data_IF_547992694213
#
_entry.id   IF_547992694213
#
_cell.length_a   1.000
_cell.length_b   1.000
_cell.length_c   1.000
_cell.angle_alpha   90.00
_cell.angle_beta   90.00
_cell.angle_gamma   90.00
#
_symmetry.space_group_name_H-M   'P 1'
#
loop_
_entity.id
_entity.type
_entity.pdbx_description
1 polymer ?
#
# COMPACT_ATOMS: atom_id res chain seq x y z
N UNK A 1 -9.01 10.31 -25.75
CA UNK A 1 -9.22 9.10 -25.94
C UNK A 1 -10.74 9.50 -25.37
N UNK A 2 -11.66 9.02 -26.52
CA UNK A 2 -13.60 8.97 -25.48
C UNK A 2 -13.54 7.99 -24.71
N UNK A 3 -14.29 7.98 -23.58
CA UNK A 3 -14.40 7.62 -22.77
C UNK A 3 -14.75 6.11 -22.90
N UNK A 4 -15.48 4.81 -23.91
CA UNK A 4 -15.29 3.93 -24.58
C UNK A 4 -13.96 3.33 -24.82
N UNK A 5 -12.83 3.78 -25.44
CA UNK A 5 -11.24 3.36 -25.71
C UNK A 5 -10.55 2.79 -24.19
N UNK A 6 -11.06 4.34 -23.35
CA UNK A 6 -10.53 3.95 -21.93
C UNK A 6 -10.76 2.49 -21.22
N UNK A 7 -12.58 2.47 -21.83
CA UNK A 7 -12.70 1.50 -20.50
C UNK A 7 -12.79 -0.52 -21.29
N UNK A 8 -12.04 0.00 -23.07
CA UNK A 8 -11.90 -0.91 -23.81
C UNK A 8 -10.49 -1.38 -23.12
N UNK A 9 -9.19 -0.35 -23.01
CA UNK A 9 -8.19 -1.03 -22.52
C UNK A 9 -8.49 -1.59 -20.88
N UNK A 10 -8.87 -0.53 -20.08
CA UNK A 10 -9.20 -1.13 -18.65
C UNK A 10 -9.56 -2.85 -18.81
N UNK A 11 -10.23 -2.84 -19.47
CA UNK A 11 -11.00 -4.47 -19.93
C UNK A 11 -9.68 -5.19 -20.19
N UNK A 12 -8.90 -5.05 -21.53
CA UNK A 12 -7.97 -5.48 -21.93
C UNK A 12 -6.26 -5.69 -21.17
N UNK A 13 -6.39 -4.86 -19.97
CA UNK A 13 -5.13 -4.94 -18.33
C UNK A 13 -5.63 -6.09 -17.39
N UNK A 14 -7.00 -5.20 -17.50
CA UNK A 14 -7.46 -6.61 -16.14
C UNK A 14 -7.42 -8.11 -16.94
N UNK A 15 -7.94 -8.22 -17.94
CA UNK A 15 -7.16 -9.43 -18.64
C UNK A 15 -5.93 -10.13 -18.59
N UNK A 16 -4.81 -9.39 -19.05
CA UNK A 16 -3.63 -9.57 -19.07
C UNK A 16 -2.91 -9.94 -17.72
N UNK A 17 -3.88 -8.69 -16.68
CA UNK A 17 -3.64 -8.91 -15.33
C UNK A 17 -3.60 -10.50 -14.73
N UNK A 18 -4.89 -10.60 -15.26
CA UNK A 18 -5.84 -12.15 -14.28
C UNK A 18 -4.62 -13.34 -15.10
N UNK A 19 -4.48 -13.25 -16.53
CA UNK A 19 -3.35 -14.40 -17.13
C UNK A 19 -2.08 -14.21 -15.98
N UNK A 20 -1.44 -13.09 -16.10
CA UNK A 20 -0.27 -13.10 -15.23
C UNK A 20 -0.15 -13.99 -14.05
N UNK A 21 -1.45 -13.30 -13.35
CA UNK A 21 -1.44 -13.85 -12.02
C UNK A 21 -1.59 -15.29 -12.15
N UNK A 22 -2.90 -15.75 -13.10
CA UNK A 22 -2.58 -17.24 -13.21
C UNK A 22 -1.12 -17.99 -13.70
N UNK A 23 -0.52 -17.53 -14.29
CA UNK A 23 0.91 -18.10 -15.12
C UNK A 23 1.64 -18.22 -13.53
N UNK A 24 1.48 -16.80 -12.64
CA UNK A 24 2.31 -16.90 -11.41
C UNK A 24 1.86 -17.98 -10.47
N UNK A 25 0.48 -18.23 -10.23
CA UNK A 25 -0.17 -19.45 -9.60
C UNK A 25 0.30 -20.87 -9.67
N UNK A 26 0.12 -21.09 -11.51
CA UNK A 26 1.05 -22.05 -11.66
C UNK A 26 2.39 -22.57 -11.20
N UNK A 27 3.38 -21.13 -11.70
CA UNK A 27 4.45 -21.65 -10.70
C UNK A 27 4.52 -21.31 -9.22
N UNK A 28 3.82 -20.59 -8.46
CA UNK A 28 3.61 -21.03 -7.07
C UNK A 28 3.49 -22.24 -6.92
N UNK A 29 2.17 -23.16 -7.62
CA UNK A 29 1.90 -24.72 -7.44
C UNK A 29 3.16 -25.48 -7.28
N UNK A 30 4.26 -25.10 -8.06
CA UNK A 30 5.38 -25.79 -8.85
C UNK A 30 6.16 -25.39 -7.13
N UNK A 31 5.97 -24.69 -6.34
CA UNK A 31 6.98 -24.23 -5.29
C UNK A 31 6.37 -23.61 -3.94
N UNK A 32 5.12 -24.78 -3.90
CA UNK A 32 4.18 -25.02 -2.79
C UNK A 32 5.31 -25.05 -1.25
N UNK A 33 5.76 -26.27 -2.20
CA UNK A 33 6.35 -27.15 -0.83
C UNK A 33 7.52 -26.42 -0.07
N UNK A 34 8.27 -25.74 -0.82
CA UNK A 34 9.53 -25.34 0.02
C UNK A 34 9.27 -24.01 0.29
N UNK A 35 7.87 -23.06 0.12
CA UNK A 35 7.51 -22.24 0.53
C UNK A 35 6.20 -22.29 1.92
N UNK A 36 5.71 -23.52 2.17
CA UNK A 36 4.84 -24.13 3.06
C UNK A 36 6.04 -24.10 4.08
N UNK A 37 7.25 -24.63 3.69
CA UNK A 37 7.85 -24.93 4.58
C UNK A 37 8.41 -23.79 5.73
N UNK A 38 8.70 -22.25 4.60
CA UNK A 38 9.29 -21.24 5.01
C UNK A 38 8.14 -20.75 5.88
N UNK A 39 6.94 -20.38 5.16
CA UNK A 39 5.54 -19.84 6.40
C UNK A 39 5.47 -20.45 7.32
N UNK A 40 5.98 -21.73 7.43
CA UNK A 40 5.39 -22.04 9.10
C UNK A 40 6.54 -21.60 10.39
N UNK A 41 7.97 -21.16 10.22
CA UNK A 41 9.31 -20.78 10.54
C UNK A 41 9.05 -20.31 11.74
N UNK A 42 7.94 -19.17 11.37
CA UNK A 42 7.69 -17.90 12.74
C UNK A 42 7.27 -18.59 13.73
N UNK A 43 6.43 -19.59 13.20
CA UNK A 43 5.52 -20.45 14.64
C UNK A 43 6.11 -21.33 15.08
N UNK A 44 7.17 -22.17 14.25
CA UNK A 44 8.54 -23.00 15.14
C UNK A 44 9.50 -22.09 15.86
N UNK A 45 9.27 -20.84 15.79
CA UNK A 45 10.44 -20.44 16.02
C UNK A 45 9.82 -19.99 17.48
N UNK A 46 8.94 -19.26 17.64
CA UNK A 46 7.73 -18.45 18.74
C UNK A 46 7.45 -20.48 19.98
N UNK A 47 7.69 -20.88 19.51
CA UNK A 47 6.75 -22.63 19.81
C UNK A 47 8.44 -23.55 20.41
N UNK A 48 9.43 -22.97 19.50
CA UNK A 48 10.70 -23.13 20.68
C UNK A 48 10.99 -22.55 21.95
N UNK A 49 10.35 -21.22 21.57
CA UNK A 49 10.73 -20.20 23.07
C UNK A 49 9.76 -20.72 24.61
N UNK A 50 8.88 -21.67 24.11
CA UNK A 50 7.38 -21.72 25.22
C UNK A 50 7.71 -23.31 25.11
N UNK A 51 7.64 -24.48 26.47
CA UNK A 51 7.21 -25.32 26.43
C UNK A 51 6.16 -26.10 25.82
N UNK A 52 5.49 -25.31 24.88
CA UNK A 52 4.26 -25.55 24.56
C UNK A 52 4.15 -26.38 22.83
N UNK A 53 3.04 -26.93 22.61
CA UNK A 53 3.28 -27.84 21.32
C UNK A 53 2.19 -27.02 20.26
N UNK A 54 3.21 -26.05 19.83
CA UNK A 54 2.10 -25.61 18.65
C UNK A 54 2.17 -26.42 17.76
N UNK A 55 1.31 -27.48 16.96
CA UNK A 55 0.80 -27.93 16.23
C UNK A 55 0.35 -27.43 14.68
N UNK A 56 -0.06 -27.32 13.76
CA UNK A 56 -0.54 -26.62 12.73
C UNK A 56 -1.66 -28.23 12.61
N UNK A 57 -2.35 -27.94 13.11
CA UNK A 57 -3.97 -29.08 12.60
C UNK A 57 -4.36 -28.46 11.32
N UNK A 58 -4.67 -29.51 10.32
CA UNK A 58 -5.67 -29.69 9.08
C UNK A 58 -6.63 -30.55 9.57
N UNK A 59 -7.98 -29.47 9.61
CA UNK A 59 -9.32 -30.51 10.14
C UNK A 59 -9.81 -31.50 9.18
N UNK A 60 -9.61 -31.47 8.09
CA UNK A 60 -9.64 -32.36 7.07
C UNK A 60 -9.20 -32.39 5.52
N UNK A 61 -9.57 -33.48 5.15
CA UNK A 61 -8.36 -33.71 4.03
C UNK A 61 -8.76 -32.96 2.86
N UNK A 62 -9.81 -31.72 2.67
CA UNK A 62 -10.13 -30.65 1.69
C UNK A 62 -9.28 -29.52 2.00
N UNK A 63 -8.97 -29.27 3.44
CA UNK A 63 -8.14 -28.33 3.76
C UNK A 63 -6.49 -28.44 3.55
N UNK A 64 -6.16 -29.38 3.45
CA UNK A 64 -4.88 -29.44 2.68
C UNK A 64 -4.80 -28.90 1.07
N UNK A 65 -5.30 -29.59 0.48
CA UNK A 65 -5.86 -28.83 -0.96
C UNK A 65 -6.20 -27.13 -1.11
N UNK A 66 -6.99 -27.14 -0.44
CA UNK A 66 -7.53 -25.63 -0.12
C UNK A 66 -6.62 -24.64 0.31
N UNK A 67 -5.77 -25.13 1.37
CA UNK A 67 -4.45 -24.35 1.68
C UNK A 67 -3.24 -24.26 0.47
N UNK A 68 -3.15 -25.39 -0.01
CA UNK A 68 -2.23 -25.60 -1.42
C UNK A 68 -2.64 -24.41 -2.47
N UNK A 69 -3.79 -24.50 -2.80
CA UNK A 69 -4.66 -23.80 -3.85
C UNK A 69 -4.23 -22.39 -3.24
N UNK A 70 -4.50 -21.90 -2.18
CA UNK A 70 -4.27 -20.59 -1.37
C UNK A 70 -2.90 -19.71 -1.74
N UNK A 71 -1.66 -20.66 -0.99
CA UNK A 71 -0.17 -20.63 -1.05
C UNK A 71 0.07 -20.34 -2.50
N UNK A 72 -0.37 -21.01 -3.42
CA UNK A 72 0.15 -20.81 -4.89
C UNK A 72 -0.60 -19.68 -5.04
N UNK A 73 -1.45 -19.60 -5.22
CA UNK A 73 -2.23 -17.65 -5.73
C UNK A 73 -1.23 -16.82 -4.75
N UNK A 74 -1.04 -17.15 -3.61
CA UNK A 74 -0.69 -15.97 -3.10
C UNK A 74 0.80 -16.16 -3.32
N UNK A 75 1.75 -16.71 -3.72
CA UNK A 75 2.91 -17.06 -4.34
C UNK A 75 3.06 -16.59 -5.87
N UNK A 76 2.05 -16.82 -6.61
CA UNK A 76 1.25 -15.91 -7.65
C UNK A 76 1.62 -14.37 -8.02
N UNK A 77 0.46 -13.73 -6.90
CA UNK A 77 0.99 -12.30 -6.54
C UNK A 77 2.06 -11.42 -6.54
N UNK A 78 2.72 -12.85 -5.59
CA UNK A 78 4.42 -12.16 -5.55
C UNK A 78 5.14 -12.34 -6.73
N UNK A 79 5.09 -13.76 -6.91
CA UNK A 79 6.03 -13.51 -8.45
C UNK A 79 5.75 -12.91 -9.76
N UNK A 80 4.75 -12.87 -10.03
CA UNK A 80 3.65 -12.39 -10.98
C UNK A 80 3.83 -10.62 -10.97
N UNK A 81 4.34 -10.07 -9.35
CA UNK A 81 4.69 -8.69 -8.92
C UNK A 81 4.86 -7.60 -9.79
N UNK A 82 5.88 -7.88 -10.99
CA UNK A 82 6.59 -7.53 -11.96
C UNK A 82 5.58 -6.56 -13.04
N UNK A 83 4.91 -7.97 -13.29
CA UNK A 83 3.60 -7.91 -14.79
C UNK A 83 2.77 -7.03 -14.46
N UNK A 84 1.79 -7.42 -12.98
CA UNK A 84 0.47 -6.88 -12.47
C UNK A 84 1.12 -5.70 -12.22
N UNK A 85 1.95 -5.22 -11.64
CA UNK A 85 1.94 -3.58 -11.65
C UNK A 85 2.39 -2.74 -12.82
N UNK A 86 3.39 -4.05 -13.62
CA UNK A 86 3.41 -3.36 -15.02
C UNK A 86 2.11 -2.46 -15.64
N UNK A 87 1.37 -4.15 -15.67
CA UNK A 87 -0.19 -3.70 -16.46
C UNK A 87 -0.99 -2.37 -15.80
N UNK A 88 -0.79 -2.81 -14.31
CA UNK A 88 -1.54 -1.04 -13.52
C UNK A 88 -0.97 0.07 -13.92
N UNK A 89 -0.07 0.30 -13.78
CA UNK A 89 1.01 1.54 -14.20
C UNK A 89 0.26 1.89 -15.59
N UNK A 90 0.58 0.95 -16.88
CA UNK A 90 0.48 1.12 -17.74
C UNK A 90 -0.87 1.74 -18.77
N UNK A 91 -2.16 1.19 -17.29
CA UNK A 91 -3.36 1.73 -17.57
C UNK A 91 -3.87 3.33 -17.25
N UNK A 92 -2.46 4.04 -16.78
CA UNK A 92 -2.30 5.23 -16.19
C UNK A 92 -1.64 6.20 -17.45
N UNK A 93 -0.70 5.09 -17.95
CA UNK A 93 0.35 6.05 -18.85
C UNK A 93 0.20 6.84 -20.11
N UNK A 94 -1.28 6.66 -20.40
CA UNK A 94 -1.82 6.39 -22.05
C UNK A 94 -2.05 7.85 -22.67
N UNK A 95 -1.92 8.57 -21.26
CA UNK A 95 -2.60 10.32 -21.38
C UNK A 95 -1.33 10.90 -20.86
N UNK A 96 -0.23 10.36 -20.97
CA UNK A 96 1.13 11.19 -20.92
C UNK A 96 1.72 11.11 -22.03
N UNK A 97 2.91 11.84 -21.84
CA UNK A 97 3.80 12.54 -22.89
C UNK A 97 4.97 11.55 -22.90
N UNK A 98 5.42 11.39 -24.23
CA UNK A 98 7.06 10.48 -24.63
C UNK A 98 7.70 11.12 -23.15
N UNK A 99 8.03 12.28 -22.65
CA UNK A 99 9.23 12.41 -21.63
C UNK A 99 8.25 11.96 -20.15
N UNK A 100 6.63 11.60 -19.92
CA UNK A 100 6.54 11.13 -18.94
C UNK A 100 6.18 9.69 -18.99
N UNK A 101 6.28 9.00 -19.68
CA UNK A 101 6.34 7.70 -19.86
C UNK A 101 7.79 7.12 -19.78
N UNK A 102 8.86 8.01 -19.04
CA UNK A 102 10.28 7.50 -18.63
C UNK A 102 9.83 7.53 -17.20
N UNK A 103 8.90 8.50 -16.44
CA UNK A 103 9.18 8.34 -14.91
C UNK A 103 8.13 7.41 -14.72
N UNK A 104 6.94 7.28 -15.93
CA UNK A 104 6.31 5.54 -15.14
C UNK A 104 6.72 4.31 -15.54
N UNK A 105 8.15 4.44 -16.34
CA UNK A 105 9.03 3.16 -15.79
C UNK A 105 9.65 3.28 -14.51
N UNK A 106 10.11 4.57 -14.44
CA UNK A 106 10.79 4.30 -13.18
C UNK A 106 10.22 4.30 -11.76
N UNK A 107 9.11 5.06 -11.71
CA UNK A 107 7.95 4.40 -10.96
C UNK A 107 7.46 2.64 -10.37
N UNK A 108 7.51 2.42 -12.16
CA UNK A 108 7.52 0.49 -11.77
C UNK A 108 8.61 0.24 -11.41
N UNK A 109 9.67 0.39 -11.62
CA UNK A 109 10.89 -0.08 -10.93
C UNK A 109 11.22 0.33 -9.73
N UNK A 110 10.36 1.39 -9.10
CA UNK A 110 10.72 1.25 -7.62
C UNK A 110 9.11 0.56 -6.77
N UNK A 111 8.04 0.76 -7.64
CA UNK A 111 6.94 -0.17 -7.16
C UNK A 111 7.20 -1.71 -6.36
N UNK A 112 8.33 -2.81 -7.55
CA UNK A 112 8.09 -3.76 -7.62
C UNK A 112 8.93 -4.37 -5.86
N UNK A 113 10.21 -3.70 -6.15
CA UNK A 113 10.84 -3.75 -5.03
C UNK A 113 10.33 -3.30 -3.90
N UNK A 114 9.66 -2.53 -3.70
CA UNK A 114 8.79 -1.73 -2.42
C UNK A 114 7.78 -2.60 -2.22
N UNK A 115 6.87 -3.35 -2.83
CA UNK A 115 5.88 -4.03 -2.75
C UNK A 115 6.26 -5.47 -2.19
N UNK A 116 7.82 -6.02 -2.79
CA UNK A 116 8.46 -6.99 -1.93
C UNK A 116 9.06 -6.66 -0.87
N UNK A 117 9.76 -5.57 -0.10
CA UNK A 117 9.94 -4.88 0.38
C UNK A 117 8.97 -5.08 2.05
N UNK A 118 7.79 -4.58 1.63
CA UNK A 118 6.61 -4.78 1.98
C UNK A 118 6.58 -5.91 2.49
N UNK A 119 6.20 -6.73 1.59
CA UNK A 119 6.00 -8.23 1.92
C UNK A 119 6.90 -8.96 3.28
N UNK A 120 8.30 -8.87 2.96
CA UNK A 120 9.19 -9.13 3.46
C UNK A 120 9.02 -8.13 4.46
N UNK A 121 8.37 -6.74 5.35
CA UNK A 121 8.64 -6.41 6.55
C UNK A 121 7.73 -6.88 6.99
N UNK A 122 6.47 -7.41 6.80
CA UNK A 122 5.62 -8.08 7.15
C UNK A 122 5.99 -9.38 7.65
N UNK A 123 6.54 -10.33 6.98
CA UNK A 123 7.46 -11.53 7.75
C UNK A 123 8.18 -10.79 8.79
N UNK A 124 8.93 -10.25 9.35
CA UNK A 124 9.42 -9.03 10.05
C UNK A 124 8.89 -9.21 11.26
N UNK A 125 7.79 -8.47 11.15
CA UNK A 125 6.37 -8.50 12.07
C UNK A 125 6.05 -9.13 12.66
N UNK A 126 6.14 -10.16 11.62
CA UNK A 126 4.17 -11.88 11.86
C UNK A 126 5.42 -12.25 13.16
N UNK A 127 6.66 -12.56 13.86
CA UNK A 127 6.53 -12.96 14.80
C UNK A 127 6.18 -12.62 16.10
N UNK A 128 6.23 -10.88 15.92
CA UNK A 128 6.01 -10.02 17.48
C UNK A 128 4.34 -10.00 17.57
N UNK A 129 3.50 -10.13 16.25
CA UNK A 129 2.16 -10.24 16.09
C UNK A 129 2.11 -11.69 16.76
N UNK A 130 2.14 -12.69 16.43
CA UNK A 130 2.18 -13.67 17.32
C UNK A 130 2.50 -13.74 18.64
N UNK A 131 3.37 -13.51 18.71
CA UNK A 131 4.01 -13.48 20.52
C UNK A 131 2.91 -12.62 21.03
N UNK A 132 2.58 -11.53 20.61
CA UNK A 132 1.48 -10.66 21.06
C UNK A 132 -0.11 -11.00 21.44
N UNK A 133 -0.71 -11.88 20.27
CA UNK A 133 -1.82 -12.60 20.43
C UNK A 133 -1.47 -13.69 21.54
N UNK A 134 -0.60 -14.83 21.63
CA UNK A 134 -0.08 -15.76 22.55
C UNK A 134 -0.10 -15.17 24.11
N UNK A 135 0.14 -14.04 24.13
CA UNK A 135 0.01 -13.51 25.30
C UNK A 135 -1.19 -12.99 26.19
N UNK A 136 -2.60 -13.33 25.16
CA UNK A 136 -3.66 -13.51 25.41
C UNK A 136 -4.24 -14.58 25.86
N UNK A 137 -3.53 -15.50 25.95
CA UNK A 137 -3.91 -17.09 26.22
C UNK A 137 -3.74 -17.15 27.70
N UNK A 138 -4.57 -17.03 28.83
CA UNK A 138 -4.79 -17.38 30.22
C UNK A 138 -3.41 -18.97 30.19
N UNK A 139 -2.84 -18.11 31.03
CA UNK A 139 -1.83 -19.45 31.76
C UNK A 139 -2.60 -20.80 32.07
N UNK A 140 -2.29 -21.58 32.04
CA UNK A 140 -2.70 -23.34 32.09
C UNK A 140 -3.68 -23.69 31.13
N UNK A 141 -3.97 -22.95 29.93
CA UNK A 141 -4.81 -23.40 29.00
C UNK A 141 -3.53 -23.33 27.50
N UNK A 142 -4.06 -24.52 26.79
CA UNK A 142 -3.37 -24.89 25.16
C UNK A 142 -3.92 -24.18 24.12
N UNK A 143 -3.25 -23.44 23.77
CA UNK A 143 -3.50 -22.36 22.35
C UNK A 143 -3.18 -23.73 20.87
N UNK A 144 -4.52 -24.02 20.48
CA UNK A 144 -4.70 -24.93 19.74
C UNK A 144 -4.81 -23.98 18.75
N UNK A 145 -4.12 -23.67 17.30
CA UNK A 145 -4.28 -22.89 16.54
C UNK A 145 -4.66 -23.28 15.26
N UNK A 146 -5.52 -23.36 14.44
CA UNK A 146 -5.78 -23.88 13.07
C UNK A 146 -4.77 -23.40 12.37
N UNK A 147 -4.24 -24.16 11.98
CA UNK A 147 -2.89 -23.73 10.63
C UNK A 147 -3.52 -23.44 9.42
N UNK A 148 -4.83 -23.52 8.92
CA UNK A 148 -5.21 -22.98 7.80
C UNK A 148 -5.60 -21.55 8.35
N UNK A 149 -6.40 -21.34 9.69
CA UNK A 149 -6.11 -19.76 9.88
C UNK A 149 -5.35 -19.02 9.98
N UNK A 150 -4.31 -19.63 10.82
CA UNK A 150 -2.85 -18.80 10.77
C UNK A 150 -2.22 -18.48 9.29
N UNK A 151 -1.85 -19.35 8.62
CA UNK A 151 -1.35 -19.06 7.53
C UNK A 151 -2.12 -18.09 6.17
N UNK A 152 -3.48 -18.57 6.10
CA UNK A 152 -4.54 -17.57 5.76
C UNK A 152 -4.35 -15.95 6.25
N UNK A 153 -4.13 -15.83 7.73
CA UNK A 153 -3.71 -14.85 8.34
C UNK A 153 -2.35 -14.15 7.66
N UNK A 154 -1.58 -15.16 7.55
CA UNK A 154 -0.15 -14.31 7.34
C UNK A 154 0.17 -13.94 5.88
N UNK A 155 -0.35 -14.97 5.28
CA UNK A 155 -0.39 -14.76 3.36
C UNK A 155 -1.27 -13.05 3.60
N UNK A 156 -2.20 -13.28 4.14
CA UNK A 156 -3.25 -11.64 3.88
C UNK A 156 -2.01 -10.41 4.79
N UNK A 157 -1.89 -10.74 5.37
CA UNK A 157 -0.76 -10.09 5.79
C UNK A 157 0.45 -9.14 5.13
N UNK A 158 1.15 -10.59 4.91
CA UNK A 158 1.71 -9.70 3.76
C UNK A 158 1.67 -9.06 2.27
N UNK A 159 0.58 -9.85 1.81
CA UNK A 159 -0.09 -8.84 0.33
C UNK A 159 -0.83 -7.64 1.21
N UNK A 160 -1.66 -7.44 2.07
CA UNK A 160 -1.87 -6.33 2.73
C UNK A 160 -0.32 -5.20 3.35
N UNK A 161 0.56 -5.81 3.67
CA UNK A 161 1.73 -4.62 3.63
C UNK A 161 2.32 -4.08 2.74
N UNK A 162 2.83 -5.40 1.50
CA UNK A 162 2.84 -5.10 0.42
C UNK A 162 2.47 -4.04 -0.61
N UNK A 163 1.04 -4.87 -0.80
CA UNK A 163 0.44 -3.32 -1.17
C UNK A 163 0.23 -1.69 -0.56
N UNK A 164 0.22 -1.26 0.62
CA UNK A 164 0.41 -0.42 1.51
C UNK A 164 1.74 -0.17 1.32
N UNK A 165 2.84 -0.80 0.60
CA UNK A 165 3.80 -0.56 0.35
C UNK A 165 4.06 0.62 -0.90
N UNK A 166 2.83 0.54 -1.86
CA UNK A 166 2.37 0.92 -3.21
C UNK A 166 1.82 2.25 -2.82
N UNK A 167 1.61 2.48 -1.89
CA UNK A 167 0.99 4.07 -1.44
C UNK A 167 2.11 5.15 -1.98
N UNK A 168 3.31 5.16 -0.74
CA UNK A 168 4.42 5.78 -1.15
C UNK A 168 4.95 5.91 -2.81
N UNK A 169 4.64 5.11 -3.25
CA UNK A 169 4.66 5.40 -4.73
C UNK A 169 4.08 5.89 -5.76
N UNK A 170 2.43 5.90 -5.36
CA UNK A 170 1.53 6.23 -6.26
C UNK A 170 1.34 7.94 -5.58
N UNK A 171 1.69 7.86 -3.89
CA UNK A 171 1.40 9.24 -3.78
C UNK A 171 2.85 10.20 -4.27
N UNK A 172 3.94 9.84 -4.46
CA UNK A 172 5.00 10.53 -4.88
C UNK A 172 4.89 10.63 -6.25
N UNK A 173 4.26 9.84 -6.82
CA UNK A 173 4.13 9.94 -8.52
C UNK A 173 3.23 10.87 -8.93
N UNK A 174 2.04 11.45 -7.77
CA UNK A 174 1.21 11.91 -8.22
C UNK A 174 1.72 13.36 -7.76
N UNK A 175 2.43 13.42 -6.68
CA UNK A 175 3.12 14.88 -6.48
C UNK A 175 4.06 15.01 -7.42
N UNK A 176 4.80 14.51 -8.14
CA UNK A 176 5.75 14.79 -9.86
C UNK A 176 5.11 15.14 -10.65
N UNK A 177 3.89 14.33 -11.05
CA UNK A 177 3.14 15.18 -12.32
C UNK A 177 2.59 16.39 -11.92
N UNK A 178 2.19 16.75 -10.67
CA UNK A 178 1.84 18.04 -10.37
C UNK A 178 0.13 18.07 -10.19
N UNK A 179 0.02 16.55 -10.10
CA UNK A 179 -1.61 16.45 -10.05
C UNK A 179 -2.27 16.68 -8.61
N UNK A 180 -1.58 16.71 -7.38
CA UNK A 180 -1.49 16.51 -6.07
C UNK A 180 -0.58 17.19 -5.45
N UNK A 181 -0.71 18.01 -5.12
CA UNK A 181 0.83 18.98 -4.02
C UNK A 181 1.01 18.72 -2.54
N UNK A 182 1.72 18.22 -2.00
CA UNK A 182 2.01 17.63 -0.83
C UNK A 182 1.15 18.42 0.29
N UNK A 183 1.03 19.75 -0.10
CA UNK A 183 0.20 20.22 1.08
C UNK A 183 -1.65 19.71 1.11
N UNK A 184 -1.95 19.11 0.15
CA UNK A 184 -3.54 18.33 0.00
C UNK A 184 -3.27 16.94 0.40
N UNK A 185 -2.06 16.42 0.31
CA UNK A 185 -1.81 15.22 1.22
C UNK A 185 -1.58 15.57 2.87
N UNK A 186 -0.91 16.37 3.53
CA UNK A 186 -1.19 16.77 4.61
C UNK A 186 -2.43 17.23 5.04
N UNK A 187 -3.18 17.91 4.56
CA UNK A 187 -4.77 18.36 5.00
C UNK A 187 -5.19 16.66 4.66
N UNK A 188 -5.28 16.03 4.13
CA UNK A 188 -6.05 14.71 4.42
C UNK A 188 -5.45 13.64 4.86
N UNK A 189 -4.08 14.22 6.13
CA UNK A 189 -4.16 13.15 7.01
C UNK A 189 -4.90 11.82 7.81
N UNK A 190 -6.08 12.40 8.13
CA UNK A 190 -7.13 11.97 8.88
C UNK A 190 -8.18 10.72 8.36
N UNK A 191 -7.81 10.98 6.83
CA UNK A 191 -8.80 9.84 5.77
C UNK A 191 -7.67 8.79 5.79
N UNK A 192 -6.16 8.89 5.76
CA UNK A 192 -5.50 8.28 5.73
C UNK A 192 -4.70 7.35 6.72
N UNK A 193 -5.13 8.02 7.81
CA UNK A 193 -5.69 7.28 9.01
C UNK A 193 -6.23 6.15 8.94
N UNK A 194 -7.88 7.08 8.36
CA UNK A 194 -9.04 6.10 8.32
C UNK A 194 -8.75 5.08 7.43
N UNK A 195 -8.49 5.17 5.98
CA UNK A 195 -8.00 4.05 5.36
C UNK A 195 -7.02 2.93 5.97
N UNK A 196 -5.98 3.58 6.54
CA UNK A 196 -5.42 2.48 7.46
C UNK A 196 -5.70 1.58 7.84
N UNK A 197 -6.75 1.72 8.84
CA UNK A 197 -7.58 1.41 9.44
C UNK A 197 -8.52 0.47 9.19
N UNK A 198 -9.40 0.54 8.20
CA UNK A 198 -10.22 0.38 7.71
C UNK A 198 -9.18 -1.12 6.82
N UNK A 199 -8.39 -0.62 6.16
CA UNK A 199 -7.57 -1.70 5.53
C UNK A 199 -7.04 -3.30 6.24
N UNK A 200 -6.44 -2.31 7.41
CA UNK A 200 -5.86 -3.33 8.76
C UNK A 200 -7.08 -4.27 8.98
N UNK A 201 -8.41 -3.55 9.43
CA UNK A 201 -9.90 -4.55 9.55
C UNK A 201 -10.16 -5.71 8.38
N UNK A 202 -9.71 -4.91 7.36
CA UNK A 202 -10.12 -5.90 6.27
C UNK A 202 -9.39 -7.24 6.17
N UNK A 203 -7.78 -6.72 6.37
CA UNK A 203 -7.12 -7.53 6.60
C UNK A 203 -6.46 -8.71 7.67
N UNK A 204 -6.31 -8.35 8.40
CA UNK A 204 -6.60 -9.08 9.91
C UNK A 204 -8.49 -9.84 10.11
N UNK A 205 -8.04 -11.24 9.71
CA UNK A 205 -9.19 -12.04 9.84
C UNK A 205 -9.97 -11.94 11.24
N UNK A 206 -9.15 -11.64 12.57
CA UNK A 206 -9.18 -11.52 14.05
C UNK A 206 -9.93 -9.94 13.91
N UNK A 207 -11.29 -9.96 14.57
CA UNK A 207 -11.56 -8.00 14.92
C UNK A 207 -10.81 -8.00 16.10
N UNK A 208 -9.23 -8.27 16.50
CA UNK A 208 -8.67 -8.43 17.22
C UNK A 208 -7.87 -6.50 17.82
N UNK A 209 -8.20 -5.73 18.40
CA UNK A 209 -7.72 -4.18 18.40
C UNK A 209 -5.98 -3.85 18.11
N UNK A 210 -5.75 -5.20 18.56
CA UNK A 210 -4.33 -5.14 19.00
C UNK A 210 -3.54 -5.36 17.22
N UNK A 211 -3.68 -6.70 17.36
CA UNK A 211 -3.49 -6.77 15.45
C UNK A 211 -3.68 -5.93 14.66
N UNK A 212 -5.26 -5.61 14.74
CA UNK A 212 -5.20 -4.07 13.71
C UNK A 212 -4.15 -3.11 13.88
N UNK A 213 -3.72 -2.82 15.47
CA UNK A 213 -3.09 -1.40 15.34
C UNK A 213 -1.36 -1.96 15.25
N UNK A 214 -1.49 -3.47 15.53
CA UNK A 214 -0.14 -4.15 14.48
C UNK A 214 0.02 -3.57 13.15
N UNK A 215 -1.05 -3.77 12.94
CA UNK A 215 -1.29 -3.58 10.84
C UNK A 215 -0.95 -2.13 10.63
N UNK A 216 -2.16 -1.32 11.27
CA UNK A 216 -2.39 -0.03 11.01
C UNK A 216 -1.33 0.82 11.30
N UNK A 217 -0.45 1.04 12.06
CA UNK A 217 0.60 1.98 12.97
C UNK A 217 1.89 1.85 11.74
N UNK A 218 2.08 0.73 10.76
CA UNK A 218 3.01 0.82 9.77
C UNK A 218 2.59 1.55 8.87
N UNK A 219 0.99 1.12 8.70
CA UNK A 219 0.49 1.98 7.25
C UNK A 219 0.78 3.09 7.64
N UNK A 220 0.48 3.79 8.85
CA UNK A 220 0.49 5.35 9.17
C UNK A 220 1.96 5.89 8.88
N UNK A 221 3.04 5.19 9.39
CA UNK A 221 4.30 5.73 9.17
C UNK A 221 4.70 5.40 7.88
N UNK A 222 4.30 4.46 7.04
CA UNK A 222 4.35 4.76 5.46
C UNK A 222 3.94 6.21 5.00
N UNK A 223 2.75 5.95 5.11
CA UNK A 223 2.17 7.28 4.70
C UNK A 223 2.62 8.82 5.02
N UNK A 224 2.86 8.92 6.54
CA UNK A 224 4.46 10.24 6.92
C UNK A 224 5.33 9.76 6.29
N UNK A 225 5.60 9.25 5.73
CA UNK A 225 7.22 8.70 5.32
C UNK A 225 7.19 9.22 3.79
N UNK A 226 5.89 8.94 3.18
CA UNK A 226 5.75 9.38 1.60
C UNK A 226 5.23 10.59 1.69
N UNK A 227 4.77 11.41 2.75
CA UNK A 227 4.82 12.77 2.79
C UNK A 227 5.53 13.17 3.34
N UNK A 228 6.34 13.10 3.69
CA UNK A 228 8.01 13.66 4.24
C UNK A 228 8.60 13.91 2.66
N UNK A 229 8.31 12.58 1.78
CA UNK A 229 9.37 12.60 0.58
C UNK A 229 8.55 13.47 -0.68
N UNK A 230 7.03 14.05 -0.62
CA UNK A 230 6.37 14.91 -1.06
C UNK A 230 7.27 15.95 -1.29
N UNK A 231 7.17 16.78 0.38
CA UNK A 231 7.50 17.74 0.92
C UNK A 231 8.44 18.52 0.48
N UNK A 232 10.12 17.02 0.75
CA UNK A 232 11.28 17.21 0.06
C UNK A 232 10.89 17.91 -1.55
N UNK A 233 9.84 17.07 -2.23
CA UNK A 233 10.35 17.33 -3.48
C UNK A 233 9.42 18.37 -3.63
N UNK A 234 8.63 19.15 -2.95
CA UNK A 234 8.21 20.74 -3.50
C UNK A 234 8.68 21.68 -2.77
N UNK A 235 9.52 21.63 -1.89
CA UNK A 235 10.48 22.85 -1.53
C UNK A 235 11.38 22.54 -2.33
N UNK A 236 12.07 21.41 -3.15
CA UNK A 236 13.31 21.40 -4.28
C UNK A 236 13.01 22.45 -5.69
N UNK A 237 11.23 21.92 -5.59
CA UNK A 237 10.57 22.55 -7.09
C UNK A 237 10.44 24.55 -7.01
N UNK A 238 9.92 24.62 -5.97
CA UNK A 238 9.75 25.81 -5.31
C UNK A 238 11.29 26.24 -5.10
N UNK A 239 12.05 26.13 -4.43
CA UNK A 239 13.30 26.83 -4.41
C UNK A 239 14.18 27.14 -6.00
N UNK A 240 13.58 26.07 -6.96
CA UNK A 240 14.20 26.63 -8.58
C UNK A 240 13.49 27.55 -8.79
N UNK A 241 11.76 27.22 -8.79
CA UNK A 241 11.11 28.91 -9.41
C UNK A 241 11.05 30.03 -8.73
N UNK A 242 11.38 30.22 -7.55
CA UNK A 242 12.37 31.66 -7.06
C UNK A 242 13.09 31.70 -7.51
N UNK A 243 14.61 31.03 -7.59
CA UNK A 243 15.53 31.32 -8.51
C UNK A 243 15.23 31.98 -9.74
N UNK A 244 14.05 31.13 -10.62
CA UNK A 244 13.70 31.37 -12.08
C UNK A 244 12.67 32.99 -12.11
N UNK A 245 12.60 33.14 -10.89
CA UNK A 245 11.78 34.45 -10.78
C UNK A 245 10.21 34.11 -10.83
N UNK A 246 9.88 32.69 -10.98
CA UNK A 246 8.36 32.59 -11.10
C UNK A 246 7.69 32.54 -9.64
N UNK A 247 6.07 32.24 -9.98
CA UNK A 247 5.43 31.66 -8.45
C UNK A 247 5.60 30.39 -8.33
N UNK A 248 5.60 30.55 -7.08
CA UNK A 248 5.97 29.02 -6.64
C UNK A 248 4.57 27.86 -6.77
N UNK A 249 4.96 27.11 -6.27
CA UNK A 249 3.46 26.23 -6.43
C UNK A 249 1.78 26.62 -5.80
N UNK A 250 2.56 27.19 -4.66
CA UNK A 250 1.23 27.63 -4.00
C UNK A 250 0.22 28.73 -4.61
N UNK A 251 1.02 29.37 -5.69
CA UNK A 251 0.50 30.10 -6.40
C UNK A 251 1.57 31.52 -6.00
N UNK A 252 2.26 31.70 -5.43
CA UNK A 252 3.17 33.31 -4.79
C UNK A 252 4.07 33.35 -5.08
N UNK A 253 4.07 34.80 -5.49
CA UNK A 253 5.14 35.24 -5.87
C UNK A 253 6.57 34.87 -4.53
N UNK A 254 7.71 35.48 -5.23
CA UNK A 254 8.91 35.37 -4.62
C UNK A 254 9.11 36.48 -3.60
N UNK A 255 8.88 36.66 -2.21
CA UNK A 255 8.70 37.62 -0.98
C UNK A 255 7.28 37.64 -0.19
N UNK A 256 6.30 37.01 -0.94
CA UNK A 256 5.20 36.99 -0.51
C UNK A 256 4.65 35.63 0.77
N UNK A 257 4.25 36.04 1.36
CA UNK A 257 3.95 35.01 2.76
C UNK A 257 2.68 34.14 2.43
N UNK A 258 2.59 32.84 2.37
CA UNK A 258 1.44 31.88 2.41
C UNK A 258 0.08 32.97 2.56
N UNK A 259 -0.51 33.08 1.97
CA UNK A 259 -1.71 33.88 2.55
C UNK A 259 -1.88 35.32 2.15
N UNK A 260 -1.28 36.00 1.88
CA UNK A 260 -1.14 37.77 1.70
C UNK A 260 -1.86 37.70 0.40
N UNK A 261 -2.09 37.20 -0.54
CA UNK A 261 -2.93 37.28 -1.62
C UNK A 261 -4.40 37.27 -1.52
N UNK A 262 -4.80 36.36 -0.63
CA UNK A 262 -6.28 36.42 -0.37
C UNK A 262 -6.52 37.35 0.58
N UNK A 263 -5.96 38.34 1.57
CA UNK A 263 -6.63 39.08 1.92
C UNK A 263 -6.26 40.57 1.05
N UNK A 264 -6.06 40.50 -0.10
CA UNK A 264 -5.42 41.71 -1.20
C UNK A 264 -6.76 41.35 -2.23
N UNK A 265 -7.87 40.64 -2.38
CA UNK A 265 -9.20 40.27 -2.90
C UNK A 265 -9.72 41.77 -2.78
N UNK A 266 -10.25 42.53 -3.90
CA UNK A 266 -11.01 43.92 -3.94
C UNK A 266 -12.35 43.55 -2.88
N UNK A 267 -12.32 44.20 -1.97
CA UNK A 267 -13.66 44.28 -1.31
C UNK A 267 -14.40 45.19 -1.94
N UNK A 268 -15.50 44.20 -3.13
CA UNK A 268 -16.22 45.22 -4.02
C UNK A 268 -16.96 46.04 -3.23
N UNK A 269 -17.50 47.26 -3.43
CA UNK A 269 -18.22 48.01 -2.56
C UNK A 269 -19.46 47.38 -2.53
N UNK A 270 -19.77 47.60 -1.19
CA UNK A 270 -21.38 48.12 -0.63
C UNK A 270 -21.77 48.57 -1.67
N UNK A 271 -23.37 48.29 -1.97
CA UNK A 271 -24.09 49.52 -3.14
C UNK A 271 -24.60 50.98 -1.95
N UNK A 272 -23.85 52.15 -2.87
CA UNK A 272 -24.22 53.41 -2.80
C UNK A 272 -26.15 53.16 -3.33
N UNK A 273 -26.54 52.80 -2.23
CA UNK A 273 -27.81 53.23 -2.09
C UNK A 273 -28.18 55.35 -2.23
N UNK A 274 -28.45 55.62 -3.57
CA UNK A 274 -28.36 56.43 -3.45
C UNK A 274 -30.10 57.15 -4.40
N UNK A 275 -30.29 58.07 -4.07
CA UNK A 275 -31.88 58.76 -4.27
C UNK A 275 -32.16 58.69 -5.57
N UNK A 276 -33.70 58.42 -4.93
CA UNK A 276 -34.57 58.65 -6.87
C UNK A 276 -35.77 58.35 -6.76
#
# INVERSE_FOLDING_TARGET
MPLREHLRELRRRLVLIAVGLVLGGIAGWLLYEPVFALLQEPVRQVAAGRDEVVTLNFAGVATAFDMQVKVSLFLGVLISSPWWLYQLWAFITPGLTRRERLYAVGFLAAAVPLFLAGAGLAWLVLPNAVRLLLDFTPPGTANVTDGQLYLSFVMRLMLAFGAAFLLPVVMVALNMTGLVQARTWAQGWRWAVLISFVFAAVATPTPDVVTMLAVAFPMCLLYVGALGLCLLHDRRVDRRLVAEGLPRLDGTMPGERPGERADRAPRTGGPATDAG
#
